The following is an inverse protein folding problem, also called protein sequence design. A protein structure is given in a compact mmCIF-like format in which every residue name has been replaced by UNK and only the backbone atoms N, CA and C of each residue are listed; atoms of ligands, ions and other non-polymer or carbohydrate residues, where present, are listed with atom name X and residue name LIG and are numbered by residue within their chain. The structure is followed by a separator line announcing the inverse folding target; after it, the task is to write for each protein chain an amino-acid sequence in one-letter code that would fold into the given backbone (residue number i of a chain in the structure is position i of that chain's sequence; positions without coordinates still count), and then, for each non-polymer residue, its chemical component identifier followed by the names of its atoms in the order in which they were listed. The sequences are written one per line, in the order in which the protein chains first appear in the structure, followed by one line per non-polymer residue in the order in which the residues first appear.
data_IF_520888999582
#
_entry.id   IF_520888999582
#
_cell.length_a   1.000
_cell.length_b   1.000
_cell.length_c   1.000
_cell.angle_alpha   90.00
_cell.angle_beta   90.00
_cell.angle_gamma   90.00
#
_symmetry.space_group_name_H-M   'P 1'
#
loop_
_entity.id
_entity.type
_entity.pdbx_description
1 polymer ?
#
# COMPACT_ATOMS: atom_id res chain seq x y z
N UNK A 1 17.21 35.79 -13.25
CA UNK A 1 17.44 34.73 -12.81
C UNK A 1 16.93 33.95 -11.82
N UNK A 2 15.78 33.22 -11.71
CA UNK A 2 15.20 32.52 -11.24
C UNK A 2 15.96 31.63 -10.45
N UNK A 3 16.09 31.50 -9.02
CA UNK A 3 17.24 30.45 -8.18
C UNK A 3 16.63 29.62 -8.34
N UNK A 4 17.33 28.25 -8.94
CA UNK A 4 17.00 26.92 -9.18
C UNK A 4 16.69 25.86 -7.59
N UNK A 5 15.41 26.07 -7.45
CA UNK A 5 14.98 24.82 -5.99
C UNK A 5 16.07 23.77 -5.89
N UNK A 6 16.70 24.21 -4.60
CA UNK A 6 18.12 22.89 -4.12
C UNK A 6 17.47 21.71 -3.44
N UNK A 7 17.25 20.40 -3.38
CA UNK A 7 17.31 19.52 -3.54
C UNK A 7 16.80 19.10 -1.93
N UNK A 8 17.08 19.49 -0.88
CA UNK A 8 17.15 20.07 0.33
C UNK A 8 16.20 20.90 0.80
N UNK A 9 16.21 22.28 -0.26
CA UNK A 9 14.91 23.32 0.10
C UNK A 9 13.58 22.51 -0.68
N UNK A 10 13.54 21.83 -1.42
CA UNK A 10 12.32 20.72 -2.16
C UNK A 10 11.96 20.15 -0.93
N UNK A 11 12.27 19.35 -0.63
CA UNK A 11 12.56 18.29 0.59
C UNK A 11 11.76 18.71 1.77
N UNK A 12 12.50 19.76 2.49
CA UNK A 12 12.50 20.55 3.31
C UNK A 12 10.63 20.97 3.07
N UNK A 13 10.74 21.86 2.19
CA UNK A 13 9.18 22.45 1.54
C UNK A 13 8.23 20.78 1.67
N UNK A 14 8.62 19.93 0.65
CA UNK A 14 7.24 18.64 0.57
C UNK A 14 6.60 18.47 2.69
N UNK A 15 7.72 17.99 3.08
CA UNK A 15 7.83 17.95 4.57
C UNK A 15 6.81 18.77 5.04
N UNK A 16 7.13 20.38 4.91
CA UNK A 16 5.78 21.15 5.92
C UNK A 16 5.24 20.89 4.98
N UNK A 17 4.81 21.06 3.70
CA UNK A 17 3.42 20.60 2.58
C UNK A 17 2.54 19.15 3.68
N UNK A 18 3.50 18.16 3.84
CA UNK A 18 2.49 17.44 4.55
C UNK A 18 2.01 17.19 5.91
N UNK A 19 2.91 17.91 6.43
CA UNK A 19 2.77 18.36 7.69
C UNK A 19 1.79 19.42 7.66
N UNK A 20 0.71 19.64 6.74
CA UNK A 20 -0.69 21.02 6.83
C UNK A 20 -1.85 19.56 7.22
N UNK A 21 -2.36 19.69 8.39
CA UNK A 21 -3.42 18.59 8.68
C UNK A 21 -4.88 19.60 8.22
N UNK A 22 -5.02 20.64 7.71
CA UNK A 22 -5.89 21.07 7.67
C UNK A 22 -6.65 21.17 6.12
N UNK A 23 -6.10 20.56 5.42
CA UNK A 23 -6.14 20.65 4.13
C UNK A 23 -6.45 18.81 3.64
N UNK A 24 -7.73 18.38 2.54
CA UNK A 24 -7.40 17.62 1.63
C UNK A 24 -6.68 17.13 0.89
N UNK A 25 -6.22 15.82 1.09
CA UNK A 25 -4.55 15.26 0.60
C UNK A 25 -4.44 15.57 -0.85
N UNK A 26 -5.35 15.58 -1.69
CA UNK A 26 -5.34 16.04 -3.09
C UNK A 26 -4.91 17.38 -3.16
N UNK A 27 -5.15 18.37 -2.22
CA UNK A 27 -5.20 19.67 -2.13
C UNK A 27 -3.40 19.48 -2.21
N UNK A 28 -2.38 18.95 -0.66
CA UNK A 28 -1.59 19.02 -0.76
C UNK A 28 -0.73 18.20 -1.69
N UNK A 29 -1.21 17.10 -2.55
CA UNK A 29 -0.74 16.16 -3.30
C UNK A 29 -0.23 17.81 -4.69
N UNK A 30 -1.48 18.04 -4.96
CA UNK A 30 -0.83 18.74 -6.00
C UNK A 30 0.56 19.99 -5.61
N UNK A 31 0.60 20.67 -4.44
CA UNK A 31 1.75 21.40 -3.65
C UNK A 31 3.35 20.61 -4.15
N UNK A 32 2.63 19.35 -3.42
CA UNK A 32 4.05 18.22 -3.44
C UNK A 32 4.39 17.99 -5.19
N UNK A 33 3.64 17.61 -6.10
CA UNK A 33 3.84 17.43 -7.91
C UNK A 33 4.66 18.91 -7.79
N UNK A 34 3.90 20.34 -7.89
CA UNK A 34 4.65 21.49 -7.82
C UNK A 34 5.91 21.19 -7.37
N UNK A 35 6.32 20.93 -6.07
CA UNK A 35 7.48 20.70 -5.41
C UNK A 35 8.78 19.97 -5.82
N UNK A 36 8.19 18.81 -6.55
CA UNK A 36 8.83 17.64 -7.12
C UNK A 36 9.51 18.01 -8.74
N UNK A 37 8.56 18.38 -9.73
CA UNK A 37 8.91 19.39 -11.00
C UNK A 37 9.62 20.47 -10.46
N UNK A 38 9.41 21.39 -9.29
CA UNK A 38 10.81 22.25 -9.09
C UNK A 38 12.38 21.83 -9.31
N UNK A 39 12.64 20.71 -9.52
CA UNK A 39 14.08 20.57 -9.43
C UNK A 39 14.00 19.39 -10.37
N UNK A 40 14.49 20.29 -11.72
CA UNK A 40 14.75 19.09 -13.37
C UNK A 40 15.98 18.30 -12.93
N UNK A 41 15.26 17.09 -13.52
CA UNK A 41 16.60 16.06 -12.91
C UNK A 41 16.57 14.72 -12.24
N UNK A 42 15.81 15.60 -11.55
CA UNK A 42 15.75 15.18 -9.76
C UNK A 42 14.38 14.52 -9.20
N UNK A 43 13.58 14.88 -10.19
CA UNK A 43 12.13 14.33 -9.51
C UNK A 43 11.88 13.07 -9.05
N UNK A 44 12.28 11.79 -9.95
CA UNK A 44 12.05 10.33 -9.40
C UNK A 44 13.19 10.39 -8.12
N UNK A 45 13.53 11.16 -8.03
CA UNK A 45 14.09 10.84 -5.95
C UNK A 45 13.36 11.87 -5.35
N UNK A 46 12.43 13.15 -5.75
CA UNK A 46 11.87 13.45 -5.15
C UNK A 46 10.60 13.32 -4.70
N UNK A 47 10.14 12.26 -5.63
CA UNK A 47 8.95 11.28 -5.77
C UNK A 47 8.64 10.21 -4.75
N UNK A 48 10.39 9.69 -4.68
CA UNK A 48 10.34 8.54 -3.66
C UNK A 48 10.71 9.13 -2.47
N UNK A 49 11.05 10.13 -2.06
CA UNK A 49 10.83 10.79 -0.62
C UNK A 49 9.67 11.06 -0.33
N UNK A 50 9.11 11.93 -1.13
CA UNK A 50 7.42 12.03 -0.59
C UNK A 50 6.44 11.17 -0.37
N UNK A 51 6.59 10.25 -1.11
CA UNK A 51 6.43 8.97 -0.86
C UNK A 51 6.24 8.12 0.52
N UNK A 52 8.08 8.23 0.70
CA UNK A 52 8.88 7.52 1.91
C UNK A 52 8.27 8.65 3.05
N UNK A 53 8.49 9.90 3.32
CA UNK A 53 7.85 10.48 3.97
C UNK A 53 6.57 10.93 4.45
N UNK A 54 5.17 10.94 3.64
CA UNK A 54 3.93 11.00 4.18
C UNK A 54 3.51 9.81 5.11
N UNK A 55 4.03 8.79 5.09
CA UNK A 55 3.64 8.14 5.91
C UNK A 55 4.19 8.17 7.71
N UNK A 56 5.36 9.14 7.53
CA UNK A 56 6.39 9.42 8.36
C UNK A 56 5.73 10.86 9.57
N UNK A 57 5.01 11.27 8.91
CA UNK A 57 5.24 13.09 9.30
C UNK A 57 3.71 12.57 9.97
N UNK A 58 3.90 13.58 10.96
CA UNK A 58 2.63 13.88 12.09
C UNK A 58 1.99 15.01 11.28
N UNK A 59 0.61 15.29 11.23
CA UNK A 59 0.04 16.46 10.67
C UNK A 59 0.04 17.30 11.93
N UNK A 60 0.57 18.80 11.69
CA UNK A 60 0.34 19.57 12.48
C UNK A 60 -0.60 21.23 12.03
N UNK A 61 -1.07 21.00 12.87
CA UNK A 61 -2.17 22.26 12.32
C UNK A 61 -1.80 23.77 12.21
N UNK A 62 -0.96 24.13 11.22
CA UNK A 62 -0.12 25.13 10.56
C UNK A 62 0.04 25.30 9.33
N UNK A 63 -0.97 25.70 8.54
CA UNK A 63 -0.80 26.61 7.59
C UNK A 63 -2.26 26.25 6.36
N UNK A 64 -3.01 27.32 6.33
CA UNK A 64 -4.05 27.06 5.01
C UNK A 64 -3.58 27.78 3.86
N UNK A 65 -3.61 26.52 3.07
CA UNK A 65 -2.76 26.65 1.60
C UNK A 65 -4.26 26.68 1.15
N UNK A 66 -4.14 26.93 -0.55
CA UNK A 66 -5.22 27.24 -1.70
C UNK A 66 -5.97 26.37 -1.77
N UNK A 67 -7.01 26.20 -1.69
CA UNK A 67 -7.90 24.99 -2.08
C UNK A 67 -7.82 24.80 -4.08
N UNK A 68 -7.26 23.78 -4.54
CA UNK A 68 -6.87 23.67 -5.81
C UNK A 68 -8.11 22.57 -6.41
N UNK A 69 -8.38 21.75 -5.47
CA UNK A 69 -9.61 20.79 -6.00
C UNK A 69 -10.92 21.03 -5.53
N UNK A 70 -11.93 21.45 -5.93
CA UNK A 70 -13.42 21.28 -5.53
C UNK A 70 -13.51 19.51 -5.56
N UNK A 71 -14.58 19.33 -4.57
CA UNK A 71 -15.44 18.08 -4.54
C UNK A 71 -15.64 17.19 -5.58
N UNK A 72 -16.20 17.90 -6.30
CA UNK A 72 -16.90 17.69 -7.74
C UNK A 72 -15.91 17.22 -8.34
N UNK A 73 -14.35 18.03 -8.61
CA UNK A 73 -13.35 17.50 -9.41
C UNK A 73 -12.86 16.51 -8.87
N UNK A 74 -12.76 16.00 -7.73
CA UNK A 74 -12.27 15.21 -6.83
C UNK A 74 -12.45 13.57 -7.29
N UNK A 75 -14.32 13.71 -7.49
CA UNK A 75 -15.49 12.82 -7.76
C UNK A 75 -14.66 12.28 -9.32
N UNK A 76 -15.01 13.44 -10.37
CA UNK A 76 -14.80 13.25 -11.46
C UNK A 76 -13.74 12.48 -11.87
N UNK A 77 -12.37 13.06 -11.29
CA UNK A 77 -10.92 13.12 -11.89
C UNK A 77 -10.76 11.57 -10.84
N UNK A 78 -11.30 10.76 -9.95
CA UNK A 78 -11.42 9.18 -9.85
C UNK A 78 -11.65 8.47 -11.16
N UNK A 79 -13.18 8.77 -11.36
CA UNK A 79 -13.96 8.13 -12.29
C UNK A 79 -13.33 8.38 -13.49
N UNK A 80 -12.44 9.15 -13.74
CA UNK A 80 -11.79 9.73 -15.45
C UNK A 80 -10.30 8.86 -15.51
N UNK A 81 -9.66 8.83 -14.23
CA UNK A 81 -8.10 9.23 -14.56
C UNK A 81 -7.90 7.58 -13.12
N UNK A 82 -8.73 7.16 -12.26
CA UNK A 82 -8.44 6.15 -11.34
C UNK A 82 -7.74 4.79 -11.90
N UNK A 83 -8.62 4.31 -12.11
CA UNK A 83 -8.66 3.33 -13.16
C UNK A 83 -7.09 3.42 -14.05
N UNK A 84 -6.72 4.05 -14.75
CA UNK A 84 -5.70 3.96 -16.12
C UNK A 84 -4.43 4.06 -14.54
N UNK A 85 -4.71 5.36 -13.78
CA UNK A 85 -3.75 5.35 -13.04
C UNK A 85 -3.26 4.01 -12.35
N UNK A 86 -4.36 3.26 -11.45
CA UNK A 86 -4.10 2.14 -10.84
C UNK A 86 -3.83 0.82 -12.14
N UNK A 87 -4.41 0.76 -13.24
CA UNK A 87 -3.53 -0.01 -14.00
C UNK A 87 -2.12 -0.09 -14.18
N UNK A 88 -1.79 1.37 -14.54
CA UNK A 88 -0.59 2.06 -14.85
C UNK A 88 0.95 1.25 -13.43
N UNK A 89 -0.02 1.56 -11.87
CA UNK A 89 0.82 1.23 -11.25
C UNK A 89 0.69 -0.36 -10.74
N UNK A 90 -0.01 -0.84 -11.01
CA UNK A 90 -0.27 -2.46 -11.56
C UNK A 90 0.70 -3.46 -12.34
N UNK A 91 0.71 -2.46 -13.58
CA UNK A 91 1.68 -3.18 -14.01
C UNK A 91 3.18 -2.57 -13.86
N UNK A 92 3.71 -1.61 -13.33
CA UNK A 92 5.07 -1.59 -12.75
C UNK A 92 5.63 -2.73 -11.06
N UNK A 93 4.34 -2.76 -10.43
CA UNK A 93 4.74 -3.55 -8.87
C UNK A 93 4.71 -4.95 -9.89
N UNK A 94 3.77 -5.72 -11.29
CA UNK A 94 3.99 -6.68 -11.65
C UNK A 94 5.57 -6.77 -12.21
N UNK A 95 6.18 -5.96 -12.20
CA UNK A 95 7.64 -6.31 -13.17
C UNK A 95 8.92 -6.77 -12.26
N UNK A 96 8.02 -6.32 -10.56
CA UNK A 96 9.52 -6.36 -9.97
C UNK A 96 10.77 -6.23 -9.87
N UNK A 97 10.63 -4.81 -10.33
CA UNK A 97 11.96 -3.68 -10.66
C UNK A 97 12.61 -3.66 -9.47
N UNK A 98 14.05 -3.18 -9.46
CA UNK A 98 14.76 -2.63 -8.30
C UNK A 98 14.37 -1.05 -8.01
N UNK A 99 14.19 -0.63 -6.90
CA UNK A 99 13.43 0.13 -6.21
C UNK A 99 14.05 1.90 -7.17
N UNK A 100 14.93 1.79 -7.29
CA UNK A 100 15.86 2.89 -8.03
C UNK A 100 14.71 3.05 -9.52
N UNK A 101 14.81 2.01 -10.33
CA UNK A 101 14.29 1.61 -11.89
C UNK A 101 12.58 1.77 -11.31
N UNK A 102 12.07 1.08 -9.99
CA UNK A 102 10.60 1.36 -10.17
C UNK A 102 10.28 2.75 -10.23
N UNK A 103 11.03 3.86 -9.39
CA UNK A 103 10.76 4.70 -9.29
C UNK A 103 10.91 6.26 -10.24
N UNK A 104 11.37 5.85 -11.15
CA UNK A 104 11.97 6.21 -12.86
C UNK A 104 11.18 6.03 -13.42
N UNK A 105 10.79 4.93 -14.13
CA UNK A 105 9.74 4.32 -14.61
C UNK A 105 8.12 5.05 -14.21
N UNK A 106 8.10 5.33 -12.64
CA UNK A 106 6.95 5.41 -12.11
C UNK A 106 6.92 6.91 -12.46
N UNK A 107 7.57 7.73 -12.42
CA UNK A 107 7.54 9.18 -12.60
C UNK A 107 7.02 9.10 -14.03
N UNK A 108 8.27 8.32 -14.75
CA UNK A 108 7.93 8.72 -16.53
C UNK A 108 6.93 8.24 -16.83
N UNK A 109 5.71 7.35 -16.12
CA UNK A 109 4.50 7.13 -16.55
C UNK A 109 3.63 8.02 -16.18
N UNK A 110 3.61 8.91 -14.99
CA UNK A 110 3.12 9.75 -14.54
C UNK A 110 3.00 11.03 -15.66
N UNK A 111 4.46 11.41 -16.23
CA UNK A 111 4.45 12.14 -16.63
C UNK A 111 4.61 12.41 -18.64
N UNK A 112 4.58 10.97 -19.09
CA UNK A 112 4.30 10.31 -20.60
C UNK A 112 3.10 9.82 -20.35
N UNK A 113 1.97 10.04 -19.90
CA UNK A 113 0.90 9.09 -19.90
C UNK A 113 -0.32 10.22 -20.78
N UNK A 114 -0.82 9.74 -21.77
CA UNK A 114 -1.34 10.08 -22.52
C UNK A 114 -2.70 10.93 -21.65
N UNK A 115 -2.94 10.10 -21.16
CA UNK A 115 -5.10 10.89 -20.79
C UNK A 115 -4.48 11.72 -19.37
N UNK A 116 -2.48 12.08 -18.85
CA UNK A 116 -2.75 12.86 -17.86
C UNK A 116 -2.04 14.21 -18.67
N UNK A 117 -2.71 15.70 -19.34
CA UNK A 117 -1.61 16.56 -20.01
C UNK A 117 -1.67 17.48 -18.75
N UNK A 118 -2.21 17.89 -17.83
CA UNK A 118 -2.32 18.90 -16.79
C UNK A 118 -1.41 18.80 -15.55
N UNK A 119 -0.75 19.91 -15.04
CA UNK A 119 -0.34 19.57 -13.68
C UNK A 119 -1.39 19.12 -12.54
N UNK A 120 -2.80 19.48 -13.00
CA UNK A 120 -3.83 18.96 -11.94
C UNK A 120 -4.23 17.72 -12.01
N UNK A 121 -3.98 16.84 -13.38
CA UNK A 121 -4.38 15.15 -13.66
C UNK A 121 -2.69 14.84 -13.05
N UNK A 122 -1.53 15.34 -13.28
CA UNK A 122 -0.83 14.73 -12.65
C UNK A 122 -0.41 14.48 -11.21
N UNK A 123 -0.69 15.87 -10.80
CA UNK A 123 -1.11 15.78 -8.91
C UNK A 123 -2.04 15.00 -8.61
N UNK A 124 -2.89 14.43 -9.65
CA UNK A 124 -4.01 13.35 -8.78
C UNK A 124 -3.41 12.14 -9.06
N UNK A 125 -3.29 11.69 -9.93
CA UNK A 125 -2.43 10.81 -10.07
C UNK A 125 -1.12 10.46 -9.25
N UNK A 126 -0.77 10.96 -8.78
CA UNK A 126 0.68 11.17 -7.45
C UNK A 126 -0.07 11.36 -6.30
N UNK A 127 -1.65 11.43 -6.24
CA UNK A 127 -2.43 11.61 -5.11
C UNK A 127 -2.62 9.99 -5.03
N UNK A 128 -3.34 9.50 -6.10
CA UNK A 128 -4.16 8.38 -6.16
C UNK A 128 -3.08 6.93 -5.92
N UNK A 129 -1.37 7.40 -6.08
CA UNK A 129 -0.17 6.68 -6.04
C UNK A 129 0.03 6.51 -4.45
N UNK A 130 -0.35 7.78 -3.78
CA UNK A 130 0.47 8.28 -2.58
C UNK A 130 -0.74 7.52 -1.73
N UNK A 131 -1.69 7.17 -1.69
CA UNK A 131 -2.89 6.52 -0.98
C UNK A 131 -2.94 5.16 -1.73
N UNK A 132 -1.73 4.46 -1.97
CA UNK A 132 -2.17 3.14 -2.27
C UNK A 132 -1.20 2.34 -0.93
N UNK A 133 -1.95 1.38 -0.37
CA UNK A 133 -1.41 0.49 0.57
C UNK A 133 0.33 0.18 -0.09
N UNK A 134 0.66 -0.70 -1.29
CA UNK A 134 1.81 -0.95 -1.44
C UNK A 134 3.26 -0.01 -1.92
N UNK A 135 2.89 1.55 -1.42
CA UNK A 135 3.51 2.06 -1.64
C UNK A 135 4.10 2.57 0.20
N UNK A 136 5.23 3.43 0.24
CA UNK A 136 6.42 3.58 -0.72
C UNK A 136 6.93 1.79 -1.25
N UNK A 137 7.43 1.93 -2.18
CA UNK A 137 7.59 0.61 -3.02
C UNK A 137 8.84 0.32 -2.22
N UNK A 138 8.98 -1.33 -2.17
CA UNK A 138 10.15 -1.97 -1.64
C UNK A 138 10.51 -3.00 -2.71
N UNK A 139 11.55 -3.35 -2.80
CA UNK A 139 12.17 -4.24 -4.19
C UNK A 139 11.75 -5.36 -2.85
N UNK A 140 11.31 -6.62 -3.37
CA UNK A 140 11.15 -8.15 -2.69
C UNK A 140 12.30 -8.74 -3.03
N UNK A 141 12.88 -9.84 -2.71
CA UNK A 141 13.72 -11.21 -3.16
C UNK A 141 12.37 -12.07 -3.48
N UNK A 142 13.17 -13.05 -4.16
CA UNK A 142 11.92 -13.74 -5.24
C UNK A 142 11.44 -14.99 -3.99
N UNK A 143 10.50 -14.77 -4.24
CA UNK A 143 9.26 -16.23 -2.85
C UNK A 143 9.63 -17.86 -3.41
N UNK A 144 9.32 -18.56 -2.44
CA UNK A 144 8.84 -19.60 -2.59
C UNK A 144 8.04 -19.69 -3.95
N UNK A 145 8.08 -20.54 -4.67
CA UNK A 145 7.42 -21.28 -5.64
C UNK A 145 7.03 -22.71 -5.84
N UNK A 146 5.81 -23.25 -5.65
CA UNK A 146 5.94 -24.83 -5.69
C UNK A 146 4.88 -25.12 -6.63
N UNK A 147 4.41 -26.54 -6.83
CA UNK A 147 3.28 -27.63 -7.38
C UNK A 147 2.13 -27.41 -6.04
N UNK A 148 1.07 -26.97 -6.99
CA UNK A 148 -0.14 -27.38 -6.36
C UNK A 148 0.06 -28.92 -5.76
N UNK A 149 0.76 -30.06 -6.04
CA UNK A 149 0.67 -31.61 -5.88
C UNK A 149 1.66 -31.30 -4.62
N UNK A 150 2.77 -30.51 -4.40
CA UNK A 150 3.61 -30.15 -4.19
C UNK A 150 3.06 -29.61 -2.35
N UNK A 151 2.42 -28.71 -2.54
CA UNK A 151 2.00 -27.67 -1.42
C UNK A 151 0.85 -28.76 -0.75
N UNK A 152 -0.13 -29.60 -1.18
CA UNK A 152 -1.02 -30.24 -0.84
C UNK A 152 -0.41 -31.61 -0.09
N UNK A 153 0.95 -31.83 -0.36
CA UNK A 153 1.48 -33.07 0.45
C UNK A 153 2.01 -32.58 1.62
N UNK A 154 2.98 -30.96 1.73
CA UNK A 154 3.57 -30.60 2.49
C UNK A 154 2.02 -30.16 3.61
N UNK A 155 0.97 -29.27 2.78
CA UNK A 155 -0.04 -29.05 3.75
C UNK A 155 -0.72 -30.24 4.77
N UNK A 156 -0.80 -31.80 3.81
CA UNK A 156 -1.01 -33.05 4.98
C UNK A 156 -0.27 -33.66 5.68
N UNK A 157 1.48 -33.43 5.21
CA UNK A 157 2.44 -33.58 6.41
C UNK A 157 2.67 -32.38 7.68
N UNK A 158 1.89 -30.97 7.16
CA UNK A 158 1.81 -30.36 9.02
C UNK A 158 0.09 -30.06 9.08
N UNK A 159 -0.33 -31.71 9.38
CA UNK A 159 -1.91 -31.11 8.97
C UNK A 159 -2.21 -31.35 10.98
N UNK A 160 -1.16 -31.62 12.17
CA UNK A 160 -1.05 -32.15 13.50
C UNK A 160 -0.60 -30.51 13.75
N UNK A 161 0.72 -30.00 13.55
CA UNK A 161 0.92 -28.69 13.07
C UNK A 161 0.06 -27.73 13.30
N UNK A 162 -0.86 -27.83 12.12
CA UNK A 162 -2.22 -26.73 12.15
C UNK A 162 -2.87 -26.89 12.73
N UNK A 163 -3.40 -28.29 13.89
CA UNK A 163 -4.30 -28.48 14.66
C UNK A 163 -3.81 -27.36 15.87
N UNK A 164 -2.41 -27.79 16.14
CA UNK A 164 -2.40 -26.73 17.08
C UNK A 164 -2.07 -25.22 16.96
N UNK A 165 -1.51 -24.99 15.95
CA UNK A 165 -1.68 -23.54 15.49
C UNK A 165 -3.05 -22.63 15.60
N UNK A 166 -4.11 -23.69 15.21
CA UNK A 166 -5.55 -23.17 15.14
C UNK A 166 -5.41 -22.88 16.70
N UNK A 167 -5.49 -24.01 17.82
CA UNK A 167 -5.86 -23.66 19.60
C UNK A 167 -4.99 -22.44 20.09
N UNK A 168 -3.58 -22.40 19.42
CA UNK A 168 -2.54 -21.06 19.94
C UNK A 168 -3.65 -19.65 18.76
N UNK A 169 -4.06 -19.51 17.99
CA UNK A 169 -4.93 -18.71 17.48
C UNK A 169 -5.84 -18.40 18.02
N UNK A 170 -6.43 -19.45 18.52
CA UNK A 170 -8.05 -19.23 19.45
C UNK A 170 -8.34 -19.37 20.92
N UNK A 171 -7.36 -19.54 21.54
CA UNK A 171 -6.45 -19.51 22.78
C UNK A 171 -6.69 -17.95 23.54
N UNK A 172 -7.29 -18.09 24.69
CA UNK A 172 -7.52 -16.61 25.43
C UNK A 172 -5.54 -16.05 25.82
N UNK A 173 -5.36 -15.31 25.25
CA UNK A 173 -4.06 -14.37 25.65
C UNK A 173 -4.28 -13.39 26.54
N UNK A 174 -3.49 -13.12 27.50
CA UNK A 174 -3.69 -11.43 27.73
C UNK A 174 -2.80 -10.23 26.45
N UNK A 175 -1.95 -10.94 25.80
CA UNK A 175 -1.29 -10.31 24.96
C UNK A 175 -1.17 -10.42 23.74
N UNK A 176 -1.03 -9.84 23.06
CA UNK A 176 -1.27 -10.38 21.33
C UNK A 176 0.27 -10.80 20.98
N UNK A 177 1.20 -10.34 21.67
CA UNK A 177 2.69 -10.77 21.27
C UNK A 177 2.96 -12.58 22.09
N UNK A 178 2.41 -12.82 23.10
CA UNK A 178 2.50 -14.31 23.65
C UNK A 178 1.68 -15.25 22.90
N UNK A 179 0.92 -14.59 22.21
CA UNK A 179 0.09 -16.19 20.75
C UNK A 179 0.86 -15.62 19.46
N UNK A 180 1.96 -14.40 18.66
CA UNK A 180 2.46 -14.59 18.00
C UNK A 180 4.20 -15.20 18.23
N UNK A 181 4.77 -15.24 19.63
CA UNK A 181 5.36 -15.82 19.93
C UNK A 181 5.44 -17.12 20.09
N UNK A 182 4.29 -18.04 20.10
CA UNK A 182 4.47 -19.24 20.29
C UNK A 182 3.78 -19.84 18.65
N UNK A 183 3.31 -18.65 17.95
CA UNK A 183 3.50 -19.16 16.42
C UNK A 183 5.16 -19.38 16.08
N UNK A 184 5.79 -18.56 16.08
CA UNK A 184 7.31 -18.30 15.75
C UNK A 184 7.88 -19.42 16.44
N UNK A 185 8.10 -20.05 17.79
CA UNK A 185 8.29 -21.83 18.30
C UNK A 185 8.14 -22.63 17.19
N UNK A 186 6.47 -22.01 17.11
CA UNK A 186 6.37 -23.57 15.98
C UNK A 186 7.07 -23.61 14.46
N UNK A 187 7.08 -22.26 13.99
CA UNK A 187 8.00 -22.02 12.97
C UNK A 187 9.45 -22.55 12.77
N UNK A 188 9.73 -22.48 14.18
CA UNK A 188 11.33 -22.99 14.41
C UNK A 188 12.07 -24.00 14.68
N UNK A 189 10.83 -24.96 14.90
CA UNK A 189 10.39 -26.61 15.04
C UNK A 189 10.11 -27.38 13.96
N UNK A 190 9.51 -26.22 12.45
CA UNK A 190 9.66 -26.80 11.27
C UNK A 190 10.64 -27.05 10.49
N UNK A 191 10.57 -28.04 9.42
CA UNK A 191 12.03 -28.50 8.70
C UNK A 191 12.66 -27.03 7.73
N UNK A 192 12.20 -27.43 6.62
CA UNK A 192 13.02 -26.20 5.36
C UNK A 192 11.90 -25.19 5.35
N UNK A 193 12.43 -23.95 4.62
CA UNK A 193 11.84 -22.93 4.34
C UNK A 193 10.60 -23.03 3.18
N UNK A 194 9.97 -24.30 2.78
CA UNK A 194 9.47 -24.58 1.85
C UNK A 194 8.09 -25.23 3.04
N UNK A 195 7.93 -26.01 4.06
CA UNK A 195 7.41 -26.31 5.42
C UNK A 195 7.12 -25.09 6.02
N UNK A 196 7.60 -24.14 6.04
CA UNK A 196 7.44 -22.61 7.04
C UNK A 196 6.91 -21.95 6.03
N UNK A 197 6.57 -21.86 4.64
CA UNK A 197 6.13 -20.95 3.44
C UNK A 197 4.57 -21.66 3.89
N UNK A 198 4.29 -23.22 3.49
CA UNK A 198 3.42 -23.75 3.45
C UNK A 198 2.07 -23.68 4.75
N UNK A 199 2.99 -23.80 6.06
CA UNK A 199 2.40 -23.53 7.22
C UNK A 199 1.90 -22.04 7.46
N UNK A 200 2.79 -20.74 7.21
CA UNK A 200 2.59 -19.24 6.83
C UNK A 200 1.33 -19.38 6.06
N UNK A 201 1.13 -19.76 4.78
CA UNK A 201 0.28 -19.82 3.96
C UNK A 201 -1.11 -20.30 4.22
N UNK A 202 -1.25 -20.84 5.30
CA UNK A 202 -2.33 -21.65 5.63
C UNK A 202 -2.46 -20.73 7.05
N UNK A 203 -1.78 -20.23 8.40
CA UNK A 203 -2.13 -19.42 8.65
C UNK A 203 -2.44 -18.21 8.45
N UNK A 204 -2.40 -17.56 7.29
CA UNK A 204 -3.09 -16.33 6.42
C UNK A 204 -4.52 -16.51 5.98
N UNK A 205 -4.42 -17.84 5.25
CA UNK A 205 -5.84 -18.65 4.79
C UNK A 205 -7.13 -18.02 6.01
N UNK A 206 -6.63 -18.61 7.22
CA UNK A 206 -7.01 -18.70 8.43
C UNK A 206 -7.56 -17.16 8.98
N UNK A 207 -6.60 -16.15 8.60
CA UNK A 207 -7.01 -14.78 8.95
C UNK A 207 -7.95 -14.40 7.72
N UNK A 208 -7.66 -14.52 6.90
CA UNK A 208 -8.54 -13.93 5.22
C UNK A 208 -9.53 -14.63 5.44
N UNK A 209 -10.13 -15.79 6.00
CA UNK A 209 -11.60 -15.86 6.13
C UNK A 209 -12.00 -15.83 7.10
N UNK A 210 -10.98 -15.35 8.53
CA UNK A 210 -11.72 -14.49 9.91
C UNK A 210 -12.44 -13.10 9.47
N UNK A 211 -11.45 -12.47 8.84
CA UNK A 211 -11.86 -11.06 8.08
C UNK A 211 -13.34 -10.62 7.38
N UNK A 212 -13.20 -11.99 6.38
CA UNK A 212 -14.38 -12.14 5.74
C UNK A 212 -15.93 -12.28 6.18
N UNK A 213 -15.61 -13.17 6.49
CA UNK A 213 -16.73 -13.52 7.82
C UNK A 213 -16.99 -12.59 8.74
N UNK A 214 -16.43 -11.81 9.21
CA UNK A 214 -16.56 -10.51 10.25
C UNK A 214 -17.10 -9.35 9.81
N UNK A 215 -16.54 -8.97 7.99
CA UNK A 215 -16.61 -8.07 7.31
C UNK A 215 -18.62 -8.90 6.99
N UNK A 216 -18.77 -9.66 6.68
CA UNK A 216 -19.88 -9.94 6.04
C UNK A 216 -21.43 -10.11 7.23
N UNK A 217 -20.23 -10.63 8.84
CA UNK A 217 -21.71 -10.39 9.67
C UNK A 217 -22.10 -9.27 9.89
N UNK A 218 -20.71 -7.75 9.78
CA UNK A 218 -21.13 -6.29 10.09
C UNK A 218 -21.96 -5.83 9.10
N UNK A 219 -21.80 -6.45 7.58
CA UNK A 219 -23.27 -6.16 6.60
C UNK A 219 -24.17 -6.74 6.58
N UNK A 220 -24.57 -7.83 6.66
CA UNK A 220 -25.97 -7.83 7.73
C UNK A 220 -26.18 -7.37 8.79
N UNK A 221 -25.65 -7.12 9.78
CA UNK A 221 -25.65 -6.48 10.81
C UNK A 221 -26.35 -5.07 10.51
N UNK A 222 -25.67 -4.51 9.55
CA UNK A 222 -25.95 -2.89 8.98
C UNK A 222 -27.32 -2.79 7.71
N UNK A 223 -28.17 -4.19 7.32
CA UNK A 223 -28.48 -4.61 6.32
C UNK A 223 -28.37 -3.91 5.26
N UNK A 224 -27.21 -4.06 4.61
CA UNK A 224 -26.74 -3.80 3.65
C UNK A 224 -26.55 -5.44 2.52
N UNK A 225 -26.58 -6.09 3.31
CA UNK A 225 -27.20 -8.00 2.83
C UNK A 225 -27.81 -8.50 3.56
N UNK A 226 -28.78 -9.54 3.00
CA UNK A 226 -29.63 -9.89 3.30
C UNK A 226 -29.21 -11.67 3.60
N UNK A 227 -29.46 -12.63 5.02
CA UNK A 227 -29.08 -13.61 5.23
C UNK A 227 -29.57 -15.00 4.22
N UNK A 228 -28.25 -15.08 3.91
CA UNK A 228 -28.76 -16.39 2.92
C UNK A 228 -29.11 -17.64 3.84
N UNK A 229 -30.22 -17.95 3.54
CA UNK A 229 -30.65 -19.18 4.64
C UNK A 229 -30.47 -20.56 3.36
N UNK A 230 -29.16 -21.04 4.04
CA UNK A 230 -28.69 -22.09 3.61
C UNK A 230 -29.87 -23.01 3.57
N UNK A 231 -30.11 -23.95 2.39
CA UNK A 231 -31.02 -25.18 2.39
C UNK A 231 -31.00 -26.08 3.52
#
# INVERSE_FOLDING_TARGET
MEKQETMENAKSGIINLFQNAAMDLLNISYYVYLKIISVPGREPELLKFALEQYEQTEPTENAQLEKVFTRDEKDSYEDTYGKNVDGMLEAFLKKGLDSETFYQELWKGIQENPVLETDKEKAFAFYFILIDVRIPYFELEPGIEMSNEEYINIQNELSEEMKRARFILYAPTKQKTARTSRLIHMLDQLGDERQKAVFMAQILNIFGKSVTDNLLSGLIEKGVLEEVKKP
#
